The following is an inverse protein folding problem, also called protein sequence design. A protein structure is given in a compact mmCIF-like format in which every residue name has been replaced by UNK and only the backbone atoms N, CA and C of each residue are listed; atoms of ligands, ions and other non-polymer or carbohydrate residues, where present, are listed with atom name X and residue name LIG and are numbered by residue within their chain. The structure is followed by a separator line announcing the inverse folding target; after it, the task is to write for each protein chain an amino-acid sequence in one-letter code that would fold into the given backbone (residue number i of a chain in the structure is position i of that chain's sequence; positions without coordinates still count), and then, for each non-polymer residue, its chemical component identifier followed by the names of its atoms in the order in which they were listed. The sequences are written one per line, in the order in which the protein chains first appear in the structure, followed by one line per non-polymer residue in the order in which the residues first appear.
data_IF_538509259391
#
_entry.id   IF_538509259391
#
_cell.length_a   1.000
_cell.length_b   1.000
_cell.length_c   1.000
_cell.angle_alpha   90.00
_cell.angle_beta   90.00
_cell.angle_gamma   90.00
#
_symmetry.space_group_name_H-M   'P 1'
#
loop_
_entity.id
_entity.type
_entity.pdbx_description
1 polymer ?
#
# COMPACT_ATOMS: atom_id res chain seq x y z
N UNK A 1 27.92 -8.47 -25.77
CA UNK A 1 27.36 -9.41 -25.18
C UNK A 1 26.27 -8.78 -24.55
N UNK A 2 25.13 -8.70 -25.12
CA UNK A 2 24.02 -8.03 -25.04
C UNK A 2 23.16 -8.33 -23.46
N UNK A 3 23.59 -7.91 -22.66
CA UNK A 3 22.60 -8.25 -21.37
C UNK A 3 21.07 -7.81 -21.30
N UNK A 4 20.36 -8.98 -21.79
CA UNK A 4 18.92 -8.30 -21.85
C UNK A 4 18.21 -8.55 -20.55
N UNK A 5 18.17 -7.68 -19.41
CA UNK A 5 17.80 -7.87 -18.25
C UNK A 5 16.03 -8.10 -18.21
N UNK A 6 16.03 -9.87 -17.18
CA UNK A 6 14.34 -10.15 -17.64
C UNK A 6 13.79 -8.93 -16.40
N UNK A 7 13.39 -8.47 -17.21
CA UNK A 7 11.95 -7.72 -16.25
C UNK A 7 11.74 -8.90 -15.52
N UNK A 8 11.41 -8.87 -14.46
CA UNK A 8 10.76 -10.21 -13.71
C UNK A 8 8.77 -9.35 -13.42
N UNK A 9 8.48 -10.28 -14.09
CA UNK A 9 7.00 -9.78 -14.34
C UNK A 9 6.37 -9.38 -12.91
N UNK A 10 5.93 -8.10 -12.64
CA UNK A 10 5.32 -7.29 -11.78
C UNK A 10 3.36 -7.97 -11.51
N UNK A 11 3.65 -9.17 -10.41
CA UNK A 11 3.13 -9.46 -9.79
C UNK A 11 1.66 -8.78 -9.88
N UNK A 12 0.75 -8.99 -10.92
CA UNK A 12 -0.69 -8.41 -11.30
C UNK A 12 -1.14 -7.75 -9.65
N UNK A 13 -0.89 -7.22 -8.59
CA UNK A 13 -1.54 -7.15 -7.47
C UNK A 13 -3.11 -7.46 -7.50
N UNK A 14 -4.04 -8.17 -6.92
CA UNK A 14 -5.06 -7.97 -7.12
C UNK A 14 -5.78 -7.11 -6.71
N UNK A 15 -7.15 -6.15 -7.50
CA UNK A 15 -8.01 -5.59 -7.13
C UNK A 15 -8.14 -5.91 -5.66
N UNK A 16 -8.53 -5.00 -4.76
CA UNK A 16 -8.47 -4.71 -3.45
C UNK A 16 -7.53 -5.27 -2.34
N UNK A 17 -7.08 -6.31 -1.87
CA UNK A 17 -6.43 -6.99 -0.81
C UNK A 17 -5.09 -7.81 -0.92
N UNK A 18 -4.05 -7.33 -0.42
CA UNK A 18 -3.04 -8.21 -0.82
C UNK A 18 -1.92 -8.24 0.76
N UNK A 19 -1.95 -9.67 1.34
CA UNK A 19 -0.93 -9.70 2.48
C UNK A 19 -1.76 -8.87 3.99
N UNK A 20 -1.54 -7.63 4.41
CA UNK A 20 -2.01 -7.27 5.70
C UNK A 20 -2.76 -5.80 4.93
N UNK A 21 -3.12 -5.25 3.69
CA UNK A 21 -3.64 -4.75 3.12
C UNK A 21 -4.68 -4.11 2.35
N UNK A 22 -5.41 -3.33 2.61
CA UNK A 22 -6.14 -3.28 1.64
C UNK A 22 -6.06 -1.95 1.09
N UNK A 23 -6.46 -1.92 -0.71
CA UNK A 23 -6.97 -0.26 -0.82
C UNK A 23 -7.98 -0.13 -1.95
N UNK A 24 -9.18 0.70 -1.98
CA UNK A 24 -10.24 1.05 -2.36
C UNK A 24 -10.15 2.85 -2.81
N UNK A 25 -11.64 3.39 -3.11
CA UNK A 25 -11.75 4.42 -3.41
C UNK A 25 -13.09 4.50 -2.40
N UNK A 26 -13.39 5.69 -1.93
CA UNK A 26 -14.75 6.60 -1.64
C UNK A 26 -15.90 6.34 -2.00
N UNK A 27 -17.03 7.05 -1.99
CA UNK A 27 -18.48 7.65 -3.05
C UNK A 27 -17.70 8.74 -3.74
N UNK A 28 -16.40 9.33 -2.75
CA UNK A 28 -16.17 10.75 -3.50
C UNK A 28 -14.97 10.30 -4.29
N UNK A 29 -14.16 9.24 -4.25
CA UNK A 29 -12.94 8.45 -5.12
C UNK A 29 -11.55 8.95 -4.41
N UNK A 30 -11.69 9.24 -3.21
CA UNK A 30 -10.76 9.31 -2.80
C UNK A 30 -10.52 7.77 -1.99
N UNK A 31 -8.93 7.94 -2.18
CA UNK A 31 -7.86 6.37 -1.73
C UNK A 31 -8.44 6.06 -0.20
N UNK A 32 -8.38 5.14 -0.57
CA UNK A 32 -9.03 4.50 1.71
C UNK A 32 -7.73 3.15 1.02
N UNK A 33 -7.00 3.62 2.37
CA UNK A 33 -6.46 2.12 2.55
C UNK A 33 -7.19 1.78 4.05
N UNK A 34 -6.58 0.34 4.04
CA UNK A 34 -6.96 -0.20 5.34
C UNK A 34 -5.98 -1.14 5.37
N UNK A 35 -5.21 -1.04 6.67
CA UNK A 35 -4.16 -2.32 7.39
C UNK A 35 -5.22 -3.28 8.09
N UNK A 36 -5.56 -4.55 7.48
CA UNK A 36 -6.29 -5.61 8.16
C UNK A 36 -5.52 -6.44 9.06
N UNK A 37 -6.07 -7.40 9.21
CA UNK A 37 -5.99 -8.52 10.60
C UNK A 37 -4.67 -9.63 9.81
N UNK A 38 -3.88 -10.19 10.36
CA UNK A 38 -2.90 -11.00 9.48
C UNK A 38 -1.79 -10.28 9.80
N UNK A 39 -1.30 -9.43 10.26
CA UNK A 39 0.00 -8.56 10.40
C UNK A 39 0.73 -9.62 12.13
N UNK A 40 1.93 -9.31 11.85
CA UNK A 40 1.79 -8.99 13.49
C UNK A 40 2.01 -7.55 14.45
N UNK A 41 1.65 -7.78 15.47
CA UNK A 41 1.72 -6.41 16.53
C UNK A 41 3.24 -5.65 15.81
N UNK A 42 2.80 -4.14 16.36
CA UNK A 42 3.91 -3.79 15.66
C UNK A 42 3.89 -2.09 15.32
N UNK A 43 5.15 -1.43 15.02
CA UNK A 43 5.32 -0.39 14.04
C UNK A 43 5.02 -0.39 12.74
N UNK A 44 4.07 0.77 12.06
CA UNK A 44 3.72 0.42 10.86
C UNK A 44 3.98 1.67 9.92
N UNK A 45 4.56 1.84 8.90
CA UNK A 45 3.64 2.98 7.76
C UNK A 45 3.00 2.88 6.93
N UNK A 46 2.00 3.57 5.97
CA UNK A 46 1.37 2.62 5.28
C UNK A 46 1.90 4.28 3.68
N UNK A 47 2.12 3.71 2.35
CA UNK A 47 2.34 4.53 1.88
C UNK A 47 1.33 4.34 0.60
N UNK A 48 0.70 5.41 0.20
CA UNK A 48 0.11 5.54 -1.44
C UNK A 48 1.30 5.74 -2.62
N UNK A 49 1.15 4.99 -3.43
CA UNK A 49 1.77 6.21 -4.85
C UNK A 49 1.20 5.48 -6.08
N UNK A 50 1.32 6.62 -6.96
CA UNK A 50 0.30 6.97 -8.21
C UNK A 50 1.55 8.04 -8.98
N UNK A 51 1.27 7.75 -10.35
CA UNK A 51 1.62 9.08 -10.59
C UNK A 51 1.64 10.47 -10.82
N UNK A 52 3.13 11.06 -10.12
CA UNK A 52 3.13 12.08 -9.55
C UNK A 52 2.98 12.59 -7.92
N UNK A 53 2.39 11.46 -7.37
CA UNK A 53 2.05 10.63 -5.99
C UNK A 53 2.97 9.71 -5.32
N UNK A 54 3.41 10.28 -4.03
CA UNK A 54 3.81 8.91 -3.28
C UNK A 54 3.89 10.28 -2.13
N UNK A 55 2.54 9.50 -1.31
CA UNK A 55 1.86 10.34 0.29
C UNK A 55 2.62 8.79 1.10
N UNK A 56 2.60 9.28 2.61
CA UNK A 56 2.91 8.34 3.72
C UNK A 56 1.57 8.35 4.73
N UNK A 57 1.47 7.79 5.47
CA UNK A 57 0.65 8.06 6.69
C UNK A 57 1.30 8.47 7.95
N UNK A 58 2.37 8.54 7.98
CA UNK A 58 3.70 8.52 8.93
C UNK A 58 3.75 6.92 9.45
N UNK A 59 4.29 7.40 10.89
CA UNK A 59 4.63 5.95 11.68
C UNK A 59 3.55 6.08 12.38
N UNK A 60 2.79 4.86 12.78
CA UNK A 60 1.34 4.66 13.53
C UNK A 60 2.13 2.52 14.07
N UNK A 61 1.28 3.12 15.57
CA UNK A 61 1.58 1.27 15.89
C UNK A 61 0.35 0.66 15.64
N UNK A 62 0.14 -0.48 15.63
CA UNK A 62 -0.59 -1.26 15.25
C UNK A 62 -0.81 -2.86 16.06
N UNK A 63 -1.85 -2.84 16.62
CA UNK A 63 -1.84 -4.16 17.64
C UNK A 63 -2.70 -5.23 17.35
N UNK A 64 -3.19 -5.94 15.90
CA UNK A 64 -4.39 -6.42 15.68
C UNK A 64 -5.44 -6.34 15.15
N UNK A 65 -5.90 -4.94 15.07
CA UNK A 65 -6.81 -4.16 14.78
C UNK A 65 -7.86 -3.80 13.33
N UNK A 66 -8.07 -3.26 13.15
CA UNK A 66 -8.43 -2.80 11.63
C UNK A 66 -8.27 -0.94 11.90
N UNK A 67 -7.56 -0.64 10.81
CA UNK A 67 -7.09 0.29 10.64
C UNK A 67 -6.73 1.15 9.90
N UNK A 68 -8.09 1.86 9.14
CA UNK A 68 -8.37 2.85 7.82
C UNK A 68 -7.72 4.15 7.40
N UNK A 69 -7.06 4.50 6.55
CA UNK A 69 -6.97 5.70 6.80
C UNK A 69 -7.51 6.47 5.33
N UNK A 70 -7.98 7.29 4.58
CA UNK A 70 -8.79 8.27 3.85
C UNK A 70 -7.56 9.09 3.70
N UNK A 71 -7.39 9.35 2.17
CA UNK A 71 -6.05 9.87 1.63
C UNK A 71 -6.51 11.26 1.07
N UNK A 72 -6.54 12.85 1.16
CA UNK A 72 -7.17 13.18 0.60
C UNK A 72 -6.65 13.95 -0.72
N UNK A 73 -6.02 13.05 -1.37
CA UNK A 73 -5.44 13.63 -2.59
C UNK A 73 -6.56 12.51 -3.74
N UNK A 74 -7.36 13.40 -4.68
CA UNK A 74 -8.19 12.03 -5.13
C UNK A 74 -7.76 12.13 -6.61
N UNK A 75 -7.08 10.88 -6.89
CA UNK A 75 -6.53 10.39 -8.44
C UNK A 75 -7.32 10.63 -9.26
N UNK A 76 -7.37 11.25 -10.76
CA UNK A 76 -7.84 11.10 -11.65
C UNK A 76 -8.55 9.87 -11.76
N UNK A 77 -10.04 9.71 -12.66
CA UNK A 77 -10.55 8.31 -13.21
C UNK A 77 -9.52 7.40 -14.25
N UNK A 78 -8.87 6.37 -13.99
CA UNK A 78 -8.56 5.84 -14.90
C UNK A 78 -7.03 5.18 -14.31
N UNK A 79 -6.83 6.30 -13.41
CA UNK A 79 -5.51 6.24 -12.50
C UNK A 79 -5.17 4.68 -11.84
N UNK A 80 -4.22 4.48 -12.11
CA UNK A 80 -3.92 3.05 -11.10
C UNK A 80 -2.92 3.74 -9.72
N UNK A 81 -3.49 3.05 -8.79
CA UNK A 81 -3.14 3.48 -6.94
C UNK A 81 -2.86 2.34 -6.49
N UNK A 82 -1.87 2.31 -5.90
CA UNK A 82 -0.86 1.14 -5.40
C UNK A 82 -0.67 1.68 -3.95
N UNK A 83 -1.09 0.85 -2.42
CA UNK A 83 -0.64 1.09 -1.50
C UNK A 83 0.39 -0.35 -1.26
N UNK A 84 1.14 0.24 0.54
CA UNK A 84 2.44 -0.63 0.64
C UNK A 84 2.07 -0.32 2.08
N UNK A 85 2.20 -1.40 2.77
CA UNK A 85 2.62 -1.05 4.15
C UNK A 85 3.87 -1.68 4.51
N UNK A 86 4.30 -1.34 5.72
CA UNK A 86 6.03 -1.70 5.90
C UNK A 86 5.98 -1.50 7.33
N UNK A 87 6.49 -2.60 7.77
CA UNK A 87 6.63 -2.82 9.03
C UNK A 87 8.19 -2.52 10.26
N UNK A 88 8.36 -1.58 10.44
CA UNK A 88 9.46 -1.73 11.45
C UNK A 88 10.26 -2.34 11.74
N UNK A 89 11.03 -2.97 11.64
CA UNK A 89 11.85 -3.90 12.52
C UNK A 89 12.56 -3.14 13.57
N UNK A 90 13.01 -4.39 14.26
CA UNK A 90 13.69 -4.07 15.47
C UNK A 90 15.20 -3.45 15.17
N UNK A 91 15.60 -3.81 13.61
CA UNK A 91 17.19 -4.00 13.16
C UNK A 91 16.96 -2.56 12.52
N UNK A 92 16.17 -1.71 12.56
CA UNK A 92 15.74 -0.55 12.18
C UNK A 92 15.69 -0.63 10.46
N UNK A 93 15.34 -1.66 9.98
CA UNK A 93 15.18 -1.74 8.42
C UNK A 93 13.49 -2.10 8.52
N UNK A 94 12.89 -2.17 6.99
CA UNK A 94 11.68 -2.43 6.82
C UNK A 94 11.16 -3.53 6.12
N UNK A 95 10.12 -4.36 6.82
CA UNK A 95 9.81 -5.38 6.03
C UNK A 95 8.04 -5.11 5.18
N UNK A 96 8.16 -5.45 4.14
CA UNK A 96 6.64 -4.92 2.97
C UNK A 96 5.90 -5.96 3.72
N UNK A 97 4.51 -5.22 3.98
CA UNK A 97 3.36 -6.27 4.73
C UNK A 97 2.51 -6.36 3.18
N UNK A 98 2.60 -5.85 2.10
CA UNK A 98 1.75 -6.24 0.71
C UNK A 98 1.99 -4.70 0.16
N UNK A 99 1.59 -4.94 -1.31
CA UNK A 99 1.73 -4.13 -2.56
C UNK A 99 0.26 -4.34 -2.98
N UNK A 100 -1.36 -4.16 -2.66
CA UNK A 100 -2.56 -4.32 -3.48
C UNK A 100 -2.17 -2.85 -4.44
N UNK A 101 -3.36 -2.95 -5.49
CA UNK A 101 -3.10 -2.04 -6.16
C UNK A 101 -4.86 -1.86 -6.85
N UNK A 102 -5.35 -0.44 -6.68
CA UNK A 102 -6.42 -0.32 -7.53
C UNK A 102 -6.52 0.50 -8.59
N UNK A 103 -7.37 0.71 -9.74
CA UNK A 103 -7.69 1.14 -10.22
C UNK A 103 -9.12 2.11 -10.33
N UNK A 104 -8.64 3.68 -10.42
CA UNK A 104 -10.14 4.66 -10.11
C UNK A 104 -10.67 4.80 -11.13
#
# INVERSE_FOLDING_TARGET
MVATSALTAATTASAGANGCVWIGFDGGGRVVTQHQSGCVSGTYHMDIFYPGVHDSSGAYYWNGGIKRTTWNRIPTPGTKVCAQVWRHKSDGSYESGGLPCETR
#
